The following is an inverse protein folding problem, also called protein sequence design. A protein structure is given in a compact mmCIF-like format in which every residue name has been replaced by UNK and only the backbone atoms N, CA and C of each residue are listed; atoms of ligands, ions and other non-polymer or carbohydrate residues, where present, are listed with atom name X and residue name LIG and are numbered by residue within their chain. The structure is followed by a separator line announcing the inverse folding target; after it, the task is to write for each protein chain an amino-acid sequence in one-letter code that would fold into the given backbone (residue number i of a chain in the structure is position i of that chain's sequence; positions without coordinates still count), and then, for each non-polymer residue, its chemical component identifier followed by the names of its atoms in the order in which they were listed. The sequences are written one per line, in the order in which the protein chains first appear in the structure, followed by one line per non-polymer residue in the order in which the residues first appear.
data_IF_216388737831
#
_entry.id   IF_216388737831
#
_cell.length_a   1.000
_cell.length_b   1.000
_cell.length_c   1.000
_cell.angle_alpha   90.00
_cell.angle_beta   90.00
_cell.angle_gamma   90.00
#
_symmetry.space_group_name_H-M   'P 1'
#
loop_
_entity.id
_entity.type
_entity.pdbx_description
1 polymer ?
#
# COMPACT_ATOMS: atom_id res chain seq x y z
N UNK A 1 -17.63 -34.10 20.63
CA UNK A 1 -16.77 -33.26 20.25
C UNK A 1 -16.93 -32.84 18.66
N UNK A 2 -16.94 -33.87 18.13
CA UNK A 2 -17.33 -33.67 16.52
C UNK A 2 -18.27 -32.75 15.94
N UNK A 3 -19.26 -32.64 16.58
CA UNK A 3 -20.61 -31.51 16.41
C UNK A 3 -20.05 -30.08 16.72
N UNK A 4 -19.21 -29.93 17.42
CA UNK A 4 -18.78 -28.43 17.87
C UNK A 4 -18.16 -27.66 17.15
N UNK A 5 -16.87 -29.17 16.82
CA UNK A 5 -15.59 -28.78 15.37
C UNK A 5 -16.82 -28.49 13.94
N UNK A 6 -17.34 -29.30 13.50
CA UNK A 6 -18.53 -29.12 12.66
C UNK A 6 -19.32 -27.47 12.43
N UNK A 7 -20.02 -27.43 13.84
CA UNK A 7 -20.08 -25.83 13.72
C UNK A 7 -19.43 -25.00 13.41
N UNK A 8 -18.45 -25.28 13.88
CA UNK A 8 -17.42 -24.10 14.22
C UNK A 8 -16.66 -23.64 12.45
N UNK A 9 -16.76 -24.71 11.74
CA UNK A 9 -16.23 -24.91 10.78
C UNK A 9 -17.29 -23.85 9.63
N UNK A 10 -18.48 -24.28 9.60
CA UNK A 10 -19.65 -23.25 9.26
C UNK A 10 -19.33 -21.77 9.90
N UNK A 11 -18.52 -21.59 10.81
CA UNK A 11 -18.72 -19.90 11.22
C UNK A 11 -17.06 -19.39 10.45
N UNK A 12 -16.67 -19.66 9.44
CA UNK A 12 -15.36 -19.58 9.10
C UNK A 12 -16.46 -18.57 7.91
N UNK A 13 -15.68 -17.08 7.43
CA UNK A 13 -15.89 -16.31 6.30
C UNK A 13 -15.92 -16.68 5.09
N UNK A 14 -15.33 -17.35 4.43
CA UNK A 14 -15.49 -18.10 3.54
C UNK A 14 -16.58 -19.02 2.75
N UNK A 15 -17.48 -20.01 3.75
CA UNK A 15 -18.14 -20.55 3.79
C UNK A 15 -19.90 -19.71 3.47
N UNK A 16 -19.32 -18.16 4.12
CA UNK A 16 -20.61 -17.66 3.69
C UNK A 16 -20.82 -16.81 2.47
N UNK A 17 -19.72 -16.79 1.90
CA UNK A 17 -19.63 -16.58 0.36
C UNK A 17 -19.73 -17.48 -0.93
N UNK A 18 -19.27 -18.31 -0.60
CA UNK A 18 -19.23 -20.05 -1.45
C UNK A 18 -20.37 -20.53 -2.16
N UNK A 19 -21.49 -20.38 -1.76
CA UNK A 19 -22.65 -20.83 -2.20
C UNK A 19 -23.40 -19.95 -3.18
N UNK A 20 -22.85 -18.53 -3.11
CA UNK A 20 -23.28 -17.57 -3.64
C UNK A 20 -22.55 -17.79 -5.44
N UNK A 21 -21.20 -18.53 -5.43
CA UNK A 21 -20.43 -18.65 -6.98
C UNK A 21 -21.45 -19.52 -7.23
N UNK A 22 -22.72 -20.33 -6.88
CA UNK A 22 -23.44 -21.14 -7.88
C UNK A 22 -24.50 -20.37 -9.05
N UNK A 23 -24.52 -19.09 -8.81
CA UNK A 23 -25.47 -17.73 -8.68
C UNK A 23 -24.82 -17.78 -10.62
N UNK A 24 -25.80 -17.45 -11.43
CA UNK A 24 -25.44 -17.62 -12.78
C UNK A 24 -24.96 -15.53 -12.53
N UNK A 25 -23.31 -16.07 -13.46
CA UNK A 25 -23.00 -14.69 -13.59
C UNK A 25 -22.04 -14.44 -12.57
N UNK A 26 -21.82 -14.59 -11.37
CA UNK A 26 -21.25 -14.20 -10.25
C UNK A 26 -19.95 -14.44 -10.44
N UNK A 27 -19.54 -15.58 -10.56
CA UNK A 27 -18.49 -16.75 -10.66
C UNK A 27 -17.32 -15.97 -12.55
N UNK A 28 -18.26 -15.62 -13.09
CA UNK A 28 -17.74 -14.85 -14.33
C UNK A 28 -17.02 -13.30 -14.15
N UNK A 29 -17.66 -12.65 -13.28
CA UNK A 29 -17.91 -11.50 -12.80
C UNK A 29 -16.44 -11.56 -11.91
N UNK A 30 -16.55 -12.38 -10.94
CA UNK A 30 -15.27 -12.35 -10.41
C UNK A 30 -13.70 -12.77 -11.05
N UNK A 31 -14.13 -13.61 -11.95
CA UNK A 31 -12.86 -14.02 -12.53
C UNK A 31 -12.27 -12.62 -13.58
N UNK A 32 -13.45 -12.12 -14.03
CA UNK A 32 -13.03 -10.75 -14.28
C UNK A 32 -12.39 -9.38 -13.99
N UNK A 33 -13.27 -9.07 -12.89
CA UNK A 33 -12.57 -8.91 -11.88
C UNK A 33 -11.24 -9.13 -10.95
N UNK A 34 -11.33 -9.79 -10.94
CA UNK A 34 -9.99 -10.37 -10.84
C UNK A 34 -8.28 -10.35 -11.90
N UNK A 35 -8.90 -10.81 -12.50
CA UNK A 35 -7.93 -10.71 -14.30
C UNK A 35 -7.79 -8.94 -13.96
N UNK A 36 -8.59 -8.56 -14.07
CA UNK A 36 -8.66 -6.67 -14.30
C UNK A 36 -7.46 -6.45 -12.60
N UNK A 37 -7.92 -7.02 -11.44
CA UNK A 37 -7.20 -6.56 -10.21
C UNK A 37 -5.63 -7.43 -10.67
N UNK A 38 -5.37 -8.09 -10.83
CA UNK A 38 -3.96 -8.70 -11.52
C UNK A 38 -2.83 -7.67 -12.48
N UNK A 39 -3.65 -7.19 -13.29
CA UNK A 39 -2.92 -5.91 -14.54
C UNK A 39 -2.95 -4.77 -13.44
N UNK A 40 -4.20 -4.32 -12.81
CA UNK A 40 -3.19 -3.42 -12.45
C UNK A 40 -2.41 -3.32 -11.10
N UNK A 41 -2.05 -4.37 -10.38
CA UNK A 41 -1.81 -4.34 -9.31
C UNK A 41 0.15 -4.87 -10.21
N UNK A 42 0.48 -4.99 -11.30
CA UNK A 42 1.94 -5.24 -11.51
C UNK A 42 2.44 -3.95 -11.45
N UNK A 43 2.07 -2.71 -12.15
CA UNK A 43 3.23 -1.66 -12.01
C UNK A 43 3.47 -0.56 -10.14
N UNK A 44 1.75 -1.68 -9.89
CA UNK A 44 1.41 -0.77 -8.60
C UNK A 44 2.74 -1.39 -7.38
N UNK A 45 2.57 -2.93 -7.12
CA UNK A 45 3.62 -3.63 -6.45
C UNK A 45 4.64 -2.73 -6.52
N UNK A 46 5.45 -3.30 -7.70
CA UNK A 46 6.93 -2.68 -8.23
C UNK A 46 6.57 -1.48 -7.39
N UNK A 47 6.40 -0.19 -7.70
CA UNK A 47 6.20 0.98 -7.03
C UNK A 47 6.29 0.92 -5.84
N UNK A 48 5.32 0.08 -4.91
CA UNK A 48 5.16 0.20 -3.59
C UNK A 48 6.29 -0.33 -2.55
N UNK A 49 6.90 -2.01 -2.99
CA UNK A 49 7.95 -2.41 -2.98
C UNK A 49 9.36 -0.94 -2.73
N UNK A 50 9.08 -0.62 -4.23
CA UNK A 50 10.34 0.40 -4.19
C UNK A 50 10.51 1.36 -3.40
N UNK A 51 8.84 1.58 -2.87
CA UNK A 51 8.86 3.36 -2.00
C UNK A 51 9.21 2.60 -0.33
N UNK A 52 8.72 0.78 -0.24
CA UNK A 52 9.21 0.47 0.94
C UNK A 52 10.51 0.11 1.11
N UNK A 53 11.59 0.81 0.19
CA UNK A 53 12.57 0.49 0.48
C UNK A 53 13.02 -1.48 0.29
N UNK A 54 12.06 -2.06 -0.39
CA UNK A 54 12.27 -3.56 -0.64
C UNK A 54 12.34 -3.63 -2.12
N UNK A 55 13.33 -4.80 -2.57
CA UNK A 55 12.91 -5.19 -3.51
C UNK A 55 11.82 -5.39 -4.52
N UNK A 56 11.53 -5.01 -5.75
CA UNK A 56 11.03 -4.49 -6.58
C UNK A 56 9.39 -5.92 -6.77
N UNK A 57 10.30 -7.33 -6.40
CA UNK A 57 9.60 -8.20 -6.38
C UNK A 57 8.74 -8.38 -5.49
N UNK A 58 9.05 -8.12 -4.00
CA UNK A 58 8.44 -8.01 -2.71
C UNK A 58 6.82 -7.42 -2.63
N UNK A 59 6.76 -6.21 -3.48
CA UNK A 59 5.30 -5.99 -3.90
C UNK A 59 4.42 -7.01 -4.61
N UNK A 60 4.65 -7.34 -5.69
CA UNK A 60 4.45 -8.64 -6.24
C UNK A 60 3.95 -9.84 -5.38
N UNK A 61 4.61 -10.19 -4.65
CA UNK A 61 4.33 -11.09 -3.53
C UNK A 61 3.63 -10.74 -2.46
N UNK A 62 3.72 -9.45 -2.12
CA UNK A 62 2.82 -9.06 -0.86
C UNK A 62 1.32 -8.99 -1.47
N UNK A 63 1.36 -8.69 -3.07
CA UNK A 63 -0.35 -8.91 -3.34
C UNK A 63 -0.89 -10.28 -3.66
N UNK A 64 0.16 -11.48 -3.35
CA UNK A 64 -0.64 -13.00 -3.49
C UNK A 64 -0.93 -13.26 -2.54
N UNK A 65 0.24 -14.29 -1.24
CA UNK A 65 -0.57 -14.74 -0.49
C UNK A 65 -1.77 -14.19 0.71
N UNK A 66 -1.07 -13.01 0.70
CA UNK A 66 -1.95 -11.97 2.00
C UNK A 66 -3.31 -11.66 1.28
N UNK A 67 -3.71 -11.79 0.23
CA UNK A 67 -4.57 -11.60 -0.37
C UNK A 67 -5.72 -12.31 -0.53
N UNK A 68 -4.90 -13.49 -0.88
CA UNK A 68 -5.60 -14.54 -0.99
C UNK A 68 -6.53 -15.23 0.42
N UNK A 69 -5.57 -15.04 1.25
CA UNK A 69 -6.06 -15.14 2.82
C UNK A 69 -6.23 -13.95 3.63
N UNK A 70 -6.47 -12.90 3.75
CA UNK A 70 -7.42 -12.20 3.58
C UNK A 70 -8.96 -12.19 2.66
N UNK A 71 -8.94 -12.58 1.98
CA UNK A 71 -9.86 -13.06 1.09
C UNK A 71 -10.95 -14.19 2.03
N UNK A 72 -9.95 -15.03 2.43
CA UNK A 72 -10.85 -16.07 3.17
C UNK A 72 -11.37 -15.92 4.36
N UNK A 73 -10.27 -15.29 5.22
CA UNK A 73 -10.66 -14.79 6.77
C UNK A 73 -11.21 -13.93 6.77
N UNK A 74 -11.50 -12.40 5.98
CA UNK A 74 -11.16 -11.33 6.81
C UNK A 74 -13.21 -11.10 6.30
N UNK A 75 -13.50 -9.69 6.80
CA UNK A 75 -14.66 -9.86 7.29
C UNK A 75 -15.49 -9.15 5.58
N UNK A 76 -14.40 -7.90 5.18
CA UNK A 76 -14.92 -7.37 3.69
C UNK A 76 -15.36 -8.17 2.75
N UNK A 77 -16.22 -8.28 2.00
CA UNK A 77 -16.57 -9.33 0.78
C UNK A 77 -15.71 -9.09 -0.63
N UNK A 78 -15.37 -7.31 -0.99
CA UNK A 78 -14.90 -6.80 -1.96
C UNK A 78 -13.44 -5.96 -1.62
N UNK A 79 -13.11 -5.97 -0.47
CA UNK A 79 -11.64 -5.75 0.03
C UNK A 79 -10.69 -6.02 -0.62
N UNK A 80 -9.50 -5.51 -1.19
CA UNK A 80 -8.44 -6.42 -1.92
C UNK A 80 -6.95 -5.66 -0.79
N UNK A 81 -6.79 -6.61 -0.05
CA UNK A 81 -5.84 -6.23 0.81
C UNK A 81 -4.29 -6.91 -0.08
N UNK A 82 -3.39 -6.11 0.39
CA UNK A 82 -1.72 -5.92 -0.34
C UNK A 82 -1.24 -5.13 0.13
N UNK A 83 0.13 -4.76 -1.19
CA UNK A 83 0.68 -3.29 -0.55
C UNK A 83 0.04 -2.17 -0.50
N UNK A 84 0.40 -1.46 -0.03
CA UNK A 84 -0.77 0.29 -0.17
C UNK A 84 0.49 1.47 0.06
N UNK A 85 0.05 1.92 -0.31
CA UNK A 85 1.11 3.60 -0.27
C UNK A 85 1.81 3.93 1.07
N UNK A 86 0.60 4.18 1.63
CA UNK A 86 0.86 4.56 3.44
C UNK A 86 1.87 3.54 4.26
N UNK A 87 1.49 2.20 3.85
CA UNK A 87 2.04 0.87 4.66
C UNK A 87 3.70 0.94 3.92
N UNK A 88 3.38 1.03 2.82
CA UNK A 88 5.27 0.76 2.06
C UNK A 88 6.05 2.27 2.48
N UNK A 89 5.77 3.31 2.71
CA UNK A 89 6.35 4.54 2.91
C UNK A 89 6.81 4.27 4.51
N UNK A 90 5.57 3.89 5.43
CA UNK A 90 5.79 3.67 6.95
C UNK A 90 6.65 2.36 7.05
N UNK A 91 6.68 1.17 6.08
CA UNK A 91 7.92 0.17 6.55
C UNK A 91 9.40 1.14 6.06
N UNK A 92 9.79 1.49 4.90
CA UNK A 92 10.63 2.33 4.82
C UNK A 92 10.86 3.80 5.78
N UNK A 93 9.86 4.21 6.73
CA UNK A 93 10.49 5.02 7.56
C UNK A 93 10.81 4.75 9.05
N UNK A 94 10.03 3.31 9.88
CA UNK A 94 10.65 3.11 11.06
C UNK A 94 11.92 1.84 10.77
N UNK A 95 11.78 1.06 9.19
CA UNK A 95 12.22 0.09 9.03
C UNK A 95 14.21 0.36 9.03
N UNK A 96 14.41 1.76 7.81
CA UNK A 96 15.47 2.04 7.22
C UNK A 96 16.54 2.43 8.67
N UNK A 97 15.83 3.19 9.71
CA UNK A 97 16.98 3.69 10.80
C UNK A 97 17.49 2.58 11.66
N UNK A 98 16.51 1.52 11.93
CA UNK A 98 17.22 0.52 12.67
C UNK A 98 17.81 -0.54 11.88
N UNK A 99 18.03 -0.36 10.65
CA UNK A 99 18.71 -1.11 9.57
C UNK A 99 20.16 -0.92 9.47
N UNK A 100 20.46 0.06 9.92
CA UNK A 100 21.98 0.97 9.79
C UNK A 100 23.12 -0.01 10.73
N UNK A 101 23.72 0.29 9.81
CA UNK A 101 24.57 0.47 8.52
C UNK A 101 23.79 0.34 7.00
N UNK A 102 23.20 -1.00 7.16
CA UNK A 102 22.64 -1.95 5.74
C UNK A 102 21.76 -0.91 5.49
N UNK A 103 21.92 -0.66 4.10
CA UNK A 103 20.89 -0.15 3.01
C UNK A 103 19.56 -0.46 3.10
N UNK A 104 18.59 0.12 2.98
CA UNK A 104 17.63 -0.37 2.27
C UNK A 104 17.79 -1.61 1.21
N UNK A 105 16.97 -2.40 1.06
CA UNK A 105 17.12 -3.60 0.12
C UNK A 105 17.99 -4.45 0.58
N UNK A 106 18.92 -4.40 1.62
CA UNK A 106 20.14 -5.80 2.03
C UNK A 106 19.36 -6.71 2.41
N UNK A 107 19.91 -7.83 2.61
CA UNK A 107 19.38 -9.11 2.99
C UNK A 107 19.19 -8.30 4.67
N UNK A 108 19.68 -7.82 5.16
CA UNK A 108 19.13 -7.46 6.95
C UNK A 108 18.21 -6.61 6.92
N UNK A 109 17.93 -5.33 6.05
CA UNK A 109 16.57 -5.08 6.04
C UNK A 109 15.34 -5.99 5.07
N UNK A 110 15.69 -6.33 4.41
CA UNK A 110 14.27 -7.59 4.08
C UNK A 110 14.06 -8.30 5.72
N UNK A 111 15.09 -8.66 5.69
CA UNK A 111 14.88 -9.75 6.86
C UNK A 111 14.33 -9.18 8.40
N UNK A 112 14.12 -7.71 8.26
CA UNK A 112 13.78 -7.04 9.49
C UNK A 112 12.35 -6.80 8.96
N UNK A 113 12.40 -6.71 7.70
CA UNK A 113 10.94 -5.91 7.44
C UNK A 113 9.71 -7.19 7.22
N UNK A 114 10.54 -8.72 6.91
CA UNK A 114 9.53 -10.00 7.23
C UNK A 114 9.35 -10.05 8.63
N UNK A 115 10.33 -9.89 9.50
CA UNK A 115 10.05 -10.09 10.48
C UNK A 115 8.76 -9.23 11.23
N UNK A 116 8.97 -7.68 10.48
CA UNK A 116 7.99 -6.59 11.26
C UNK A 116 6.84 -7.41 10.56
N UNK A 117 6.68 -7.53 9.35
CA UNK A 117 5.43 -8.34 8.78
C UNK A 117 4.54 -9.67 9.72
N UNK A 118 5.49 -9.93 10.11
CA UNK A 118 4.90 -11.61 11.32
C UNK A 118 4.71 -10.70 12.82
N UNK A 119 5.27 -9.72 13.24
CA UNK A 119 4.82 -9.29 14.79
C UNK A 119 3.73 -8.62 13.97
N UNK A 120 3.70 -7.40 13.29
CA UNK A 120 2.10 -7.00 12.46
C UNK A 120 1.14 -7.95 12.81
N UNK A 121 0.96 -9.06 12.11
CA UNK A 121 0.17 -10.03 11.96
C UNK A 121 -0.17 -10.28 13.25
N UNK A 122 0.76 -10.96 13.91
CA UNK A 122 0.17 -11.58 15.51
C UNK A 122 0.05 -10.42 16.21
N UNK A 123 0.12 -9.03 16.25
CA UNK A 123 -0.41 -8.06 17.05
C UNK A 123 -2.12 -7.83 16.25
N UNK A 124 -2.41 -7.83 15.15
CA UNK A 124 -3.72 -7.78 14.61
C UNK A 124 -4.28 -8.87 14.98
N UNK A 125 -3.69 -10.56 14.76
CA UNK A 125 -4.39 -11.31 15.07
C UNK A 125 -5.32 -11.12 16.86
N UNK A 126 -4.20 -11.13 17.62
CA UNK A 126 -4.38 -10.74 19.10
C UNK A 126 -5.44 -9.77 19.57
N UNK A 127 -5.69 -8.68 19.11
CA UNK A 127 -6.71 -7.70 18.97
C UNK A 127 -7.76 -7.78 17.79
N UNK A 128 -7.72 -8.68 17.07
CA UNK A 128 -9.00 -8.94 17.01
C UNK A 128 -9.80 -10.33 17.67
N UNK A 129 -9.24 -11.01 17.62
CA UNK A 129 -9.34 -12.20 19.03
C UNK A 129 -9.88 -11.43 20.65
N UNK A 130 -9.12 -10.51 20.92
CA UNK A 130 -9.68 -9.94 21.92
C UNK A 130 -10.92 -8.91 22.40
N UNK A 131 -11.31 -8.63 20.40
CA UNK A 131 -12.04 -8.04 20.23
C UNK A 131 -12.13 -6.80 20.76
N UNK A 132 -11.10 -6.07 20.49
CA UNK A 132 -10.57 -4.55 20.06
C UNK A 132 -10.76 -3.65 18.99
N UNK A 133 -11.52 -4.20 18.01
CA UNK A 133 -11.66 -3.68 16.91
C UNK A 133 -12.69 -2.30 16.99
N UNK A 134 -13.44 -2.50 17.74
CA UNK A 134 -14.11 -0.94 18.02
C UNK A 134 -13.55 -0.28 18.18
N UNK A 135 -12.44 0.05 19.00
CA UNK A 135 -11.41 0.90 19.10
C UNK A 135 -10.72 1.44 17.97
N UNK A 136 -10.63 0.62 16.35
CA UNK A 136 -10.10 1.35 14.95
C UNK A 136 -11.33 2.25 14.67
N UNK A 137 -12.33 2.04 15.03
CA UNK A 137 -13.55 3.13 14.79
C UNK A 137 -13.72 4.35 15.55
N UNK A 138 -12.89 4.68 16.50
CA UNK A 138 -12.48 5.75 17.04
C UNK A 138 -11.37 6.61 16.51
N UNK A 139 -10.63 6.11 15.46
CA UNK A 139 -9.78 7.25 15.09
C UNK A 139 -10.28 8.17 14.08
N UNK A 140 -9.81 9.08 14.53
CA UNK A 140 -10.46 10.50 13.68
C UNK A 140 -10.43 10.75 12.25
N UNK A 141 -11.09 10.81 11.56
CA UNK A 141 -11.08 10.75 9.93
C UNK A 141 -10.09 11.41 9.53
N UNK A 142 -10.07 13.22 9.72
CA UNK A 142 -9.40 14.24 9.69
C UNK A 142 -7.63 13.71 10.00
N UNK A 143 -7.33 13.15 11.21
CA UNK A 143 -5.96 12.40 11.11
C UNK A 143 -5.71 11.43 10.27
N UNK A 144 -6.32 10.53 9.64
CA UNK A 144 -6.38 9.56 8.36
C UNK A 144 -5.92 10.27 7.14
N UNK A 145 -6.98 11.73 6.56
CA UNK A 145 -6.20 12.22 6.17
C UNK A 145 -5.60 13.24 6.10
N UNK A 146 -4.82 13.96 6.59
CA UNK A 146 -3.97 15.14 7.09
C UNK A 146 -2.67 13.92 7.16
N UNK A 147 -2.61 12.04 7.39
CA UNK A 147 -1.37 11.71 7.54
C UNK A 147 -1.56 11.40 5.69
N UNK A 148 -2.43 11.05 5.22
CA UNK A 148 -2.69 10.59 3.81
C UNK A 148 -1.74 11.48 2.62
N UNK A 149 -2.34 12.96 3.26
CA UNK A 149 -1.84 14.27 2.23
C UNK A 149 -0.19 14.25 2.74
N UNK A 150 0.12 14.17 3.85
CA UNK A 150 1.00 14.52 4.36
C UNK A 150 2.16 13.24 3.95
N UNK A 151 1.91 11.73 3.89
CA UNK A 151 2.39 10.65 3.21
C UNK A 151 2.81 11.31 1.63
N UNK A 152 1.80 11.34 0.58
CA UNK A 152 1.81 12.22 -0.48
C UNK A 152 2.82 12.93 -0.94
N UNK A 153 3.05 13.99 -0.06
CA UNK A 153 4.54 14.68 -0.25
C UNK A 153 5.38 14.27 0.15
N UNK A 154 5.69 13.01 0.73
CA UNK A 154 6.79 12.46 1.21
C UNK A 154 7.02 11.30 -0.22
N UNK A 155 6.25 10.99 -0.88
CA UNK A 155 6.26 10.24 -1.98
C UNK A 155 6.53 10.68 -3.21
N UNK A 156 6.64 11.73 -3.22
CA UNK A 156 6.71 13.12 -4.06
C UNK A 156 8.48 13.32 -3.71
N UNK A 157 8.89 13.51 -2.61
CA UNK A 157 10.17 13.31 -2.31
C UNK A 157 11.20 12.53 -2.60
N UNK A 158 10.65 11.69 -2.48
CA UNK A 158 11.50 10.19 -2.29
C UNK A 158 11.70 9.70 -3.84
N UNK A 159 10.96 10.38 -4.97
CA UNK A 159 10.77 10.06 -6.60
C UNK A 159 11.86 11.38 -7.11
N UNK A 160 12.09 12.22 -6.19
CA UNK A 160 13.12 12.97 -6.77
C UNK A 160 14.02 12.96 -7.63
N UNK A 161 15.07 12.11 -7.09
CA UNK A 161 16.21 11.20 -7.25
C UNK A 161 15.82 10.50 -8.46
N UNK A 162 14.84 9.32 -8.51
CA UNK A 162 14.63 8.29 -9.49
C UNK A 162 14.25 9.02 -11.07
N UNK A 163 13.36 10.31 -10.79
CA UNK A 163 12.93 10.67 -11.53
C UNK A 163 14.13 11.96 -12.47
N UNK A 164 14.92 12.61 -11.68
CA UNK A 164 16.08 13.02 -12.18
C UNK A 164 17.28 12.32 -12.46
N UNK A 165 17.21 10.98 -12.35
CA UNK A 165 18.63 10.10 -12.70
C UNK A 165 19.63 10.20 -11.81
N UNK A 166 19.22 10.89 -10.17
CA UNK A 166 20.16 11.13 -9.36
C UNK A 166 20.55 10.17 -8.34
N UNK A 167 21.74 9.92 -7.94
CA UNK A 167 21.80 8.67 -6.74
C UNK A 167 21.22 9.50 -5.06
N UNK A 168 20.50 9.89 -5.00
CA UNK A 168 20.14 10.43 -3.80
C UNK A 168 19.71 9.60 -2.90
N UNK A 169 19.74 9.81 -1.45
CA UNK A 169 19.27 8.96 -0.47
C UNK A 169 18.20 9.20 -0.46
N UNK A 170 17.07 7.80 -0.50
CA UNK A 170 15.89 7.43 0.27
C UNK A 170 15.33 7.64 1.83
N UNK A 171 14.11 8.19 1.91
CA UNK A 171 14.14 8.35 3.34
C UNK A 171 14.57 9.88 3.99
N UNK A 172 15.27 10.67 3.39
CA UNK A 172 15.99 11.83 4.15
C UNK A 172 14.80 13.04 3.79
N UNK A 173 15.07 13.78 4.49
CA UNK A 173 14.08 14.86 5.04
C UNK A 173 13.67 15.39 4.22
N UNK A 174 12.89 16.64 3.45
CA UNK A 174 12.27 16.95 2.33
C UNK A 174 13.64 18.26 1.95
N UNK A 175 14.31 18.54 3.06
CA UNK A 175 15.11 19.75 2.90
C UNK A 175 16.38 19.22 2.47
N UNK A 176 16.37 18.07 2.73
CA UNK A 176 18.08 17.65 2.56
C UNK A 176 18.41 17.06 1.63
N UNK A 177 17.07 16.59 0.51
CA UNK A 177 17.15 16.17 -0.35
C UNK A 177 17.02 17.09 -1.54
N UNK A 178 16.13 18.08 -1.48
CA UNK A 178 15.73 19.21 -2.12
C UNK A 178 17.60 19.71 -2.40
N UNK A 179 18.20 19.68 -1.26
CA UNK A 179 19.43 20.82 -0.62
C UNK A 179 20.46 19.43 -1.94
N UNK A 180 20.17 18.46 -2.21
CA UNK A 180 21.35 17.29 -2.26
C UNK A 180 21.04 17.37 -3.80
N UNK A 181 19.58 17.60 -4.11
CA UNK A 181 19.74 17.94 -5.44
C UNK A 181 19.77 18.78 -6.17
N UNK A 182 19.68 20.03 -5.33
CA UNK A 182 20.09 21.22 -6.30
C UNK A 182 21.83 21.43 -6.23
N UNK A 183 22.73 20.42 -5.28
CA UNK A 183 24.02 20.52 -5.70
C UNK A 183 24.68 19.73 -6.55
N UNK A 184 23.66 18.73 -6.82
CA UNK A 184 23.95 17.60 -8.05
C UNK A 184 23.24 18.03 -9.30
N UNK A 185 22.10 19.47 -9.56
CA UNK A 185 21.55 19.68 -10.26
C UNK A 185 22.10 19.72 -12.20
N UNK A 186 23.89 19.70 -11.92
CA UNK A 186 24.71 19.39 -13.01
C UNK A 186 24.93 17.97 -13.69
N UNK A 187 24.30 17.11 -12.91
CA UNK A 187 24.31 15.40 -12.99
C UNK A 187 23.32 15.03 -13.65
N UNK A 188 22.10 15.34 -13.47
CA UNK A 188 20.53 15.36 -13.43
C UNK A 188 20.86 14.98 -14.82
N UNK A 189 20.15 13.23 -15.00
CA UNK A 189 20.18 12.73 -16.52
C UNK A 189 18.43 13.23 -17.04
N UNK A 190 19.07 14.24 -17.87
CA UNK A 190 17.83 14.16 -19.24
C UNK A 190 16.54 13.18 -19.31
N UNK A 191 17.43 12.11 -19.74
CA UNK A 191 16.61 10.96 -20.26
C UNK A 191 15.93 10.56 -19.17
N UNK A 192 16.01 10.18 -17.83
CA UNK A 192 15.34 10.03 -17.05
C UNK A 192 13.93 11.16 -16.45
N UNK A 193 14.37 12.41 -16.60
CA UNK A 193 13.35 13.63 -16.61
C UNK A 193 12.13 13.17 -17.73
N UNK A 194 12.66 12.96 -18.88
CA UNK A 194 11.64 13.01 -20.11
C UNK A 194 11.26 12.06 -19.81
N UNK A 195 11.54 10.69 -19.87
CA UNK A 195 11.08 9.63 -19.38
C UNK A 195 9.77 9.70 -17.77
N UNK A 196 10.36 10.07 -16.94
CA UNK A 196 9.00 10.14 -15.45
C UNK A 196 8.22 11.34 -16.33
N UNK A 197 8.69 12.22 -16.48
CA UNK A 197 7.55 13.35 -16.97
C UNK A 197 6.74 13.22 -18.56
N UNK A 198 6.95 12.17 -19.14
CA UNK A 198 6.29 11.10 -20.29
C UNK A 198 5.55 10.49 -19.82
N UNK A 199 5.75 9.67 -18.62
CA UNK A 199 5.66 8.70 -18.29
C UNK A 199 3.60 8.89 -17.11
N UNK A 200 4.53 10.28 -16.20
CA UNK A 200 2.79 11.00 -16.03
C UNK A 200 1.87 11.61 -17.10
N UNK A 201 1.90 11.85 -18.13
CA UNK A 201 1.63 12.62 -19.18
C UNK A 201 0.80 11.60 -19.47
N UNK A 202 1.32 10.32 -20.36
CA UNK A 202 0.61 9.06 -20.54
C UNK A 202 -0.54 8.71 -19.55
N UNK A 203 -0.04 8.49 -18.36
CA UNK A 203 -1.42 7.90 -17.09
C UNK A 203 -2.31 9.53 -17.11
N UNK A 204 -2.26 10.12 -17.47
CA UNK A 204 -2.98 11.31 -16.98
C UNK A 204 -3.87 11.96 -18.65
N UNK A 205 -2.91 11.44 -19.65
CA UNK A 205 -4.05 11.14 -21.13
C UNK A 205 -4.70 9.72 -21.13
N UNK A 206 -4.26 8.73 -20.87
CA UNK A 206 -4.96 7.34 -20.61
C UNK A 206 -6.28 7.39 -19.81
N UNK A 207 -6.48 8.23 -19.07
CA UNK A 207 -7.36 8.12 -17.70
C UNK A 207 -9.02 8.09 -18.13
N UNK A 208 -9.43 8.84 -19.25
CA UNK A 208 -10.71 8.81 -19.88
C UNK A 208 -10.90 7.09 -20.37
N UNK A 209 -9.95 6.75 -20.77
CA UNK A 209 -10.06 5.37 -21.43
C UNK A 209 -9.69 4.38 -20.23
N UNK A 210 -9.78 4.50 -19.22
CA UNK A 210 -9.54 3.71 -18.02
C UNK A 210 -10.53 2.41 -17.39
N UNK A 211 -11.76 3.01 -18.55
CA UNK A 211 -12.40 1.67 -18.59
C UNK A 211 -12.20 0.27 -19.00
N UNK A 212 -11.60 0.65 -19.89
CA UNK A 212 -10.93 -0.43 -21.48
C UNK A 212 -9.88 -0.87 -21.14
N UNK A 213 -8.50 0.05 -21.02
CA UNK A 213 -7.54 -0.62 -20.12
C UNK A 213 -7.14 0.45 -19.11
N UNK A 214 -6.43 -0.35 -18.16
CA UNK A 214 -6.06 0.86 -16.90
C UNK A 214 -5.04 1.63 -17.15
N UNK A 215 -5.29 3.45 -17.21
CA UNK A 215 -4.00 3.95 -17.19
C UNK A 215 -2.26 3.97 -16.75
N UNK A 216 -2.75 3.66 -15.50
CA UNK A 216 -1.13 3.34 -15.32
C UNK A 216 -0.31 1.73 -15.93
N UNK A 217 -1.67 1.07 -16.25
CA UNK A 217 -0.24 -0.01 -17.40
C UNK A 217 0.20 0.78 -18.93
N UNK A 218 -1.03 1.40 -19.36
CA UNK A 218 -0.98 2.28 -20.44
C UNK A 218 0.48 3.15 -20.27
N UNK A 219 0.26 3.97 -19.16
CA UNK A 219 2.07 4.62 -18.78
C UNK A 219 2.66 4.01 -19.15
N UNK A 220 3.18 2.76 -18.20
CA UNK A 220 3.94 1.66 -17.72
C UNK A 220 4.77 1.43 -19.43
N UNK A 221 4.15 0.86 -19.99
CA UNK A 221 4.04 0.48 -21.77
C UNK A 221 4.55 1.65 -22.26
N UNK A 222 3.90 2.67 -22.79
CA UNK A 222 4.46 3.96 -23.07
C UNK A 222 5.48 4.69 -22.61
N UNK A 223 5.68 4.78 -21.14
CA UNK A 223 7.00 5.36 -20.18
C UNK A 223 8.50 4.50 -21.06
N UNK A 224 8.20 3.38 -20.62
CA UNK A 224 9.08 2.14 -21.39
C UNK A 224 9.33 2.11 -22.53
N UNK A 225 8.77 2.31 -23.55
CA UNK A 225 8.79 2.55 -25.07
C UNK A 225 9.25 3.66 -25.43
N UNK A 226 9.21 4.96 -24.43
CA UNK A 226 9.90 6.14 -24.74
C UNK A 226 11.21 6.21 -24.26
N UNK A 227 11.73 5.58 -22.66
CA UNK A 227 12.90 4.91 -22.53
C UNK A 227 13.69 4.55 -23.83
N UNK A 228 12.97 2.93 -24.36
CA UNK A 228 13.64 2.40 -25.43
C UNK A 228 13.95 3.36 -26.56
N UNK A 229 13.30 4.39 -27.08
CA UNK A 229 13.17 5.07 -28.23
C UNK A 229 14.04 6.20 -27.93
N UNK A 230 14.07 6.61 -26.57
CA UNK A 230 15.84 7.58 -26.66
C UNK A 230 16.55 7.17 -26.10
N UNK A 231 17.00 5.68 -25.96
CA UNK A 231 17.98 5.11 -26.08
C UNK A 231 18.88 4.53 -27.53
N UNK A 232 17.92 4.58 -28.29
CA UNK A 232 18.09 4.40 -29.52
C UNK A 232 18.70 5.94 -30.90
N UNK A 233 17.40 6.54 -30.31
CA UNK A 233 18.10 8.06 -30.31
C UNK A 233 19.00 8.82 -30.36
N UNK A 234 19.40 8.88 -29.01
CA UNK A 234 20.59 9.18 -28.24
C UNK A 234 21.72 8.45 -27.42
N UNK A 235 22.14 7.64 -28.27
CA UNK A 235 22.72 6.23 -27.53
C UNK A 235 23.87 7.16 -26.82
N UNK A 236 24.43 8.19 -26.93
CA UNK A 236 25.34 9.10 -26.17
C UNK A 236 24.70 9.00 -24.29
N UNK A 237 24.02 8.85 -24.71
CA UNK A 237 23.19 9.06 -23.01
C UNK A 237 23.13 8.48 -22.31
N UNK A 238 23.33 8.24 -20.46
CA UNK A 238 23.71 7.42 -19.98
C UNK A 238 22.22 6.50 -19.96
N UNK A 239 22.96 5.16 -19.85
CA UNK A 239 21.63 4.22 -19.75
C UNK A 239 20.64 4.55 -18.50
N UNK A 240 19.77 4.03 -18.33
CA UNK A 240 18.59 4.51 -17.19
C UNK A 240 18.82 3.28 -16.37
N UNK A 241 18.64 3.40 -15.15
CA UNK A 241 18.87 2.18 -14.21
C UNK A 241 17.46 2.11 -14.78
N UNK A 242 17.76 1.03 -14.53
CA UNK A 242 16.41 -0.04 -14.31
C UNK A 242 16.16 -1.05 -13.13
N UNK A 243 14.36 -1.51 -13.43
CA UNK A 243 14.06 -2.58 -12.10
C UNK A 243 14.91 -4.23 -12.76
N UNK A 244 15.75 -4.47 -11.45
CA UNK A 244 16.57 -5.84 -11.80
C UNK A 244 15.12 -6.72 -12.12
N UNK A 245 15.93 -7.77 -12.72
CA UNK A 245 15.30 -9.09 -13.19
C UNK A 245 14.62 -9.66 -11.91
N UNK A 246 13.04 -9.92 -12.17
CA UNK A 246 12.23 -10.51 -11.13
C UNK A 246 12.74 -12.10 -11.37
N UNK A 247 13.22 -12.90 -9.75
CA UNK A 247 13.80 -13.95 -9.40
C UNK A 247 12.94 -15.11 -9.85
N UNK A 248 11.89 -14.93 -9.52
CA UNK A 248 10.60 -15.36 -10.09
C UNK A 248 9.21 -15.25 -9.43
N UNK A 249 8.04 -15.96 -10.60
CA UNK A 249 6.39 -15.71 -10.42
C UNK A 249 6.05 -15.91 -8.81
N UNK A 250 6.85 -16.63 -8.30
CA UNK A 250 6.01 -17.38 -7.24
C UNK A 250 7.24 -16.98 -5.47
N UNK A 251 6.42 -16.63 -5.13
CA UNK A 251 7.18 -16.17 -3.58
C UNK A 251 8.35 -17.20 -3.31
N UNK A 252 9.13 -16.91 -2.61
CA UNK A 252 9.83 -17.79 -1.88
C UNK A 252 9.44 -17.96 -0.74
N UNK A 253 9.93 -18.96 0.32
CA UNK A 253 9.63 -19.27 1.41
C UNK A 253 10.77 -18.01 1.96
N UNK A 254 10.21 -17.74 3.15
CA UNK A 254 10.86 -16.78 3.94
C UNK A 254 10.82 -17.03 6.26
N UNK A 255 11.37 -16.88 6.53
CA UNK A 255 10.94 -16.92 7.69
C UNK A 255 11.54 -15.86 8.85
N UNK A 256 10.76 -15.23 9.13
CA UNK A 256 11.13 -14.39 10.39
C UNK A 256 11.70 -14.63 11.67
N UNK A 257 13.08 -13.92 12.13
CA UNK A 257 13.56 -13.84 12.62
C UNK A 257 13.07 -13.92 14.30
N UNK A 258 13.00 -14.77 14.88
CA UNK A 258 12.71 -15.33 16.59
C UNK A 258 13.49 -14.71 17.17
N UNK A 259 14.35 -13.75 17.18
CA UNK A 259 15.39 -13.39 18.39
C UNK A 259 14.36 -12.32 18.95
N UNK A 260 14.85 -12.48 20.69
CA UNK A 260 14.13 -11.52 21.18
C UNK A 260 14.82 -10.40 21.56
N UNK A 261 16.39 -9.83 21.03
CA UNK A 261 16.76 -8.61 20.64
C UNK A 261 16.10 -8.20 19.30
N UNK A 262 16.03 -8.52 18.19
CA UNK A 262 15.06 -8.39 16.85
C UNK A 262 13.58 -7.97 17.36
N UNK A 263 13.12 -8.52 18.35
CA UNK A 263 11.79 -8.41 18.41
C UNK A 263 11.87 -7.33 19.04
N UNK A 264 12.68 -6.89 20.42
CA UNK A 264 12.50 -5.39 21.15
C UNK A 264 12.68 -4.05 20.41
N UNK A 265 13.80 -4.23 19.28
CA UNK A 265 14.02 -3.19 18.34
C UNK A 265 12.84 -2.97 17.55
N UNK A 266 12.11 -3.75 17.26
CA UNK A 266 11.16 -3.75 16.22
C UNK A 266 9.81 -3.45 16.73
N UNK A 267 9.87 -3.45 18.43
CA UNK A 267 8.09 -3.53 18.81
C UNK A 267 7.22 -2.08 18.58
N UNK A 268 8.01 -1.02 18.79
CA UNK A 268 7.37 0.07 18.72
C UNK A 268 6.50 0.13 17.31
N UNK A 269 8.27 0.12 16.17
CA UNK A 269 7.36 -0.28 14.66
C UNK A 269 6.28 -0.99 14.34
N UNK A 270 6.05 -2.30 14.74
CA UNK A 270 5.11 -3.03 14.72
C UNK A 270 3.74 -2.45 15.46
N UNK A 271 3.98 -1.95 16.33
CA UNK A 271 2.68 -1.39 17.17
C UNK A 271 2.10 -0.50 16.27
N UNK A 272 3.05 0.84 15.61
CA UNK A 272 2.64 1.78 14.89
C UNK A 272 2.26 1.14 13.61
N UNK A 273 2.79 0.52 13.39
CA UNK A 273 2.44 0.09 11.69
C UNK A 273 0.92 -1.08 11.81
N UNK A 274 0.36 -1.98 12.88
CA UNK A 274 -0.09 -2.34 13.26
C UNK A 274 -1.64 -0.94 13.80
N UNK A 275 -1.16 -0.39 14.34
CA UNK A 275 -2.65 1.31 14.16
C UNK A 275 -3.03 1.71 12.83
N UNK A 276 -1.17 1.79 12.07
CA UNK A 276 -1.77 2.20 10.62
C UNK A 276 -2.71 1.54 9.82
N UNK A 277 -2.44 0.49 9.82
CA UNK A 277 -2.55 -0.98 8.68
C UNK A 277 -4.46 -1.19 9.04
N UNK A 278 -4.69 -1.22 9.98
CA UNK A 278 -5.85 -1.81 10.99
C UNK A 278 -6.66 -0.77 10.89
N UNK A 279 -6.53 0.81 11.20
CA UNK A 279 -7.19 1.67 10.88
C UNK A 279 -7.50 2.34 9.34
N UNK A 280 -6.70 1.73 8.04
CA UNK A 280 -6.55 1.82 6.90
C UNK A 280 -7.75 0.70 6.24
N UNK A 281 -7.33 -0.45 7.02
CA UNK A 281 -8.14 -1.72 6.40
C UNK A 281 -9.69 -1.37 6.80
N UNK A 282 -10.01 -1.08 8.37
CA UNK A 282 -11.47 -0.81 8.51
C UNK A 282 -11.95 0.35 7.90
N UNK A 283 -11.27 1.58 7.19
CA UNK A 283 -11.87 2.86 6.55
C UNK A 283 -12.30 2.32 5.71
N UNK A 284 -11.51 1.15 4.60
CA UNK A 284 -11.58 0.68 3.17
C UNK A 284 -12.66 -0.03 3.31
N UNK A 285 -12.60 -1.11 4.18
CA UNK A 285 -13.43 -1.85 4.60
C UNK A 285 -15.23 -1.34 4.86
N UNK A 286 -15.19 -0.73 5.59
CA UNK A 286 -16.65 0.16 5.91
C UNK A 286 -16.96 1.05 4.60
N UNK A 287 -15.96 1.67 4.00
CA UNK A 287 -16.62 2.17 2.73
C UNK A 287 -17.19 1.37 1.27
N UNK A 288 -16.15 -0.13 1.61
CA UNK A 288 -16.95 -0.36 0.61
C UNK A 288 -18.05 -1.16 1.07
N UNK A 289 -18.52 -1.76 2.26
CA UNK A 289 -19.81 -2.39 2.64
C UNK A 289 -20.70 -1.48 2.73
N UNK A 290 -20.35 -0.24 3.47
CA UNK A 290 -21.80 0.82 2.87
C UNK A 290 -22.50 0.54 1.89
N UNK A 291 -21.39 0.69 0.43
CA UNK A 291 -21.68 0.65 -1.15
C UNK A 291 -22.27 -0.32 -0.99
N UNK A 292 -22.26 -1.49 -0.33
CA UNK A 292 -22.85 -3.01 -0.96
C UNK A 292 -24.36 -2.96 0.11
N UNK A 293 -24.24 -1.97 0.82
CA UNK A 293 -25.40 -2.17 1.78
C UNK A 293 -25.37 -2.82 3.04
N UNK A 294 -23.80 -3.97 3.41
CA UNK A 294 -23.25 -4.96 3.88
C UNK A 294 -22.89 -4.19 5.21
N UNK A 295 -22.81 -5.37 6.68
CA UNK A 295 -22.00 -5.00 7.56
C UNK A 295 -20.92 -5.42 7.77
N UNK A 296 -19.95 -4.96 8.26
CA UNK A 296 -18.63 -4.99 8.72
C UNK A 296 -18.38 -5.44 10.03
N UNK A 297 -17.81 -6.24 10.63
CA UNK A 297 -17.76 -7.11 11.56
C UNK A 297 -15.85 -6.86 11.63
N UNK A 298 -15.24 -5.73 12.22
CA UNK A 298 -14.37 -5.04 13.00
C UNK A 298 -13.49 -6.35 13.20
N UNK A 299 -13.75 -6.87 14.24
CA UNK A 299 -13.02 -7.75 14.97
C UNK A 299 -12.57 -9.25 13.83
N UNK A 300 -13.36 -9.79 13.08
CA UNK A 300 -13.22 -10.55 12.22
C UNK A 300 -12.22 -9.83 11.01
N UNK A 301 -12.37 -8.75 10.52
CA UNK A 301 -11.34 -7.95 9.82
C UNK A 301 -10.34 -8.37 10.13
N UNK A 302 -9.83 -8.09 11.04
CA UNK A 302 -8.79 -7.88 12.38
C UNK A 302 -8.06 -9.17 12.23
N UNK A 303 -8.87 -10.50 12.56
CA UNK A 303 -8.29 -11.80 12.23
C UNK A 303 -7.97 -12.07 11.11
N UNK A 304 -8.42 -11.38 9.76
CA UNK A 304 -8.05 -11.53 8.61
C UNK A 304 -7.29 -11.08 8.01
N UNK A 305 -6.76 -9.65 8.37
CA UNK A 305 -5.49 -8.84 8.01
C UNK A 305 -4.17 -9.61 8.85
N UNK A 306 -4.54 -10.02 10.02
CA UNK A 306 -3.66 -10.49 11.28
C UNK A 306 -2.86 -11.62 10.67
N UNK A 307 -4.23 -12.70 9.57
CA UNK A 307 -3.21 -14.41 9.58
C UNK A 307 -2.91 -13.91 8.12
N UNK A 308 -3.19 -12.89 7.16
CA UNK A 308 -2.76 -12.66 6.04
C UNK A 308 -1.29 -12.16 6.43
N UNK A 309 -0.91 -11.18 7.26
CA UNK A 309 0.91 -10.44 7.31
C UNK A 309 0.68 -11.66 7.82
N UNK A 310 0.77 -12.63 9.07
CA UNK A 310 1.72 -14.09 9.21
C UNK A 310 1.89 -14.83 8.25
N UNK A 311 0.97 -14.85 7.47
CA UNK A 311 0.96 -15.75 6.18
C UNK A 311 1.92 -15.35 5.26
N UNK A 312 2.04 -14.45 5.08
CA UNK A 312 2.56 -13.73 4.27
C UNK A 312 3.99 -13.55 4.84
N UNK A 313 4.48 -13.25 5.96
CA UNK A 313 5.59 -13.19 6.38
C UNK A 313 6.86 -14.38 6.09
N UNK A 314 5.85 -15.60 6.25
CA UNK A 314 6.20 -16.47 5.68
C UNK A 314 6.52 -17.07 3.97
N UNK A 315 6.06 -15.92 3.19
CA UNK A 315 6.12 -15.86 1.79
C UNK A 315 6.50 -15.36 1.03
N UNK A 316 7.65 -13.93 1.55
CA UNK A 316 8.15 -12.90 1.58
C UNK A 316 7.45 -11.96 0.99
N UNK A 317 6.33 -11.73 1.83
CA UNK A 317 5.72 -10.71 1.84
C UNK A 317 5.75 -9.44 3.16
N UNK A 318 6.69 -8.24 2.56
CA UNK A 318 6.17 -7.18 4.02
C UNK A 318 4.76 -6.83 4.02
N UNK A 319 4.63 -5.75 5.31
CA UNK A 319 3.52 -5.65 5.66
C UNK A 319 2.30 -5.47 5.30
N UNK A 320 1.12 -5.89 5.28
CA UNK A 320 0.05 -5.21 4.12
C UNK A 320 -0.94 -4.84 4.73
N UNK A 321 -2.45 -4.09 4.09
CA UNK A 321 -3.07 -3.67 4.73
C UNK A 321 -4.42 -4.01 3.30
N UNK A 322 -5.41 -3.19 3.82
CA UNK A 322 -6.68 -3.03 2.74
C UNK A 322 -5.70 -1.97 1.48
N UNK A 323 -6.14 -2.49 0.54
CA UNK A 323 -5.96 -1.00 -0.43
C UNK A 323 -7.02 -0.48 -1.61
N UNK A 324 -7.05 0.92 -1.02
CA UNK A 324 -8.29 1.84 -1.32
C UNK A 324 -8.42 1.66 -3.23
N UNK A 325 -7.34 2.07 -3.53
CA UNK A 325 -7.15 1.66 -5.13
C UNK A 325 -7.39 0.51 -5.92
N UNK A 326 -6.78 -0.94 -4.94
CA UNK A 326 -7.22 -2.05 -5.72
C UNK A 326 -8.46 -2.50 -5.11
N UNK A 327 -9.34 -2.31 -4.44
CA UNK A 327 -10.51 -2.41 -4.20
C UNK A 327 -11.52 -1.59 -4.48
N UNK A 328 -11.43 -0.10 -5.12
CA UNK A 328 -11.98 0.34 -6.11
C UNK A 328 -12.38 -0.22 -7.46
N UNK A 329 -10.89 -0.59 -8.00
CA UNK A 329 -11.07 -1.63 -9.15
C UNK A 329 -11.31 -3.12 -8.91
N UNK A 330 -11.77 -3.45 -8.09
CA UNK A 330 -12.14 -4.60 -8.11
C UNK A 330 -13.90 -4.59 -7.72
N UNK A 331 -14.27 -3.09 -7.01
CA UNK A 331 -15.55 -2.55 -6.84
C UNK A 331 -16.33 -2.36 -8.85
N UNK A 332 -15.19 -1.25 -9.02
CA UNK A 332 -15.60 -0.73 -10.60
C UNK A 332 -15.79 -1.91 -11.87
N UNK A 333 -14.75 -2.93 -11.54
CA UNK A 333 -14.97 -4.06 -12.24
C UNK A 333 -15.85 -5.06 -12.31
N UNK A 334 -16.81 -4.74 -11.14
CA UNK A 334 -18.29 -5.57 -10.93
C UNK A 334 -17.88 -7.14 -10.41
N UNK A 335 -17.22 -7.04 -9.08
CA UNK A 335 -16.98 -8.08 -8.13
C UNK A 335 -18.06 -8.34 -7.57
N UNK A 336 -18.30 -9.28 -6.82
CA UNK A 336 -19.72 -9.79 -6.27
C UNK A 336 -19.15 -10.48 -4.97
N UNK A 337 -17.49 -11.55 -4.87
CA UNK A 337 -17.53 -11.94 -3.61
C UNK A 337 -15.79 -11.96 -3.62
N UNK A 338 -15.46 -12.27 -2.56
CA UNK A 338 -13.61 -12.13 -2.31
C UNK A 338 -13.55 -13.41 -3.47
N UNK A 339 -13.73 -14.15 -4.02
CA UNK A 339 -12.76 -14.51 -4.89
C UNK A 339 -12.57 -14.21 -5.84
N UNK A 340 -12.78 -12.81 -6.23
CA UNK A 340 -12.33 -11.99 -7.19
C UNK A 340 -10.88 -11.46 -6.86
N UNK A 341 -10.87 -11.28 -5.45
CA UNK A 341 -9.36 -10.59 -5.03
C UNK A 341 -8.66 -12.14 -5.12
N UNK A 342 -8.96 -13.19 -4.74
CA UNK A 342 -8.19 -14.85 -4.86
C UNK A 342 -7.91 -14.62 -6.32
N UNK A 343 -8.63 -14.58 -7.16
CA UNK A 343 -8.41 -14.23 -8.45
C UNK A 343 -7.34 -13.90 -8.95
N UNK A 344 -7.35 -12.37 -8.42
CA UNK A 344 -6.12 -11.20 -8.88
C UNK A 344 -5.16 -11.92 -8.37
N UNK A 345 -5.04 -12.52 -7.16
CA UNK A 345 -3.67 -13.31 -6.59
C UNK A 345 -2.86 -14.59 -7.67
N UNK A 346 -4.09 -15.38 -8.13
CA UNK A 346 -3.96 -16.12 -9.25
C UNK A 346 -3.48 -15.60 -10.24
N UNK A 347 -4.03 -14.73 -11.01
CA UNK A 347 -3.74 -14.11 -12.28
C UNK A 347 -2.40 -13.43 -12.92
N UNK A 348 -2.24 -12.78 -11.01
CA UNK A 348 -0.70 -12.40 -11.27
C UNK A 348 0.33 -13.43 -10.81
N UNK A 349 -0.09 -14.29 -10.60
CA UNK A 349 1.24 -15.46 -10.91
C UNK A 349 0.97 -16.06 -11.93
N UNK A 350 -0.06 -16.26 -12.63
CA UNK A 350 0.03 -16.93 -14.06
C UNK A 350 0.65 -15.89 -14.84
N UNK A 351 0.12 -14.36 -15.16
CA UNK A 351 0.89 -12.99 -15.68
C UNK A 351 2.23 -13.39 -15.54
N UNK A 352 3.09 -13.35 -13.95
CA UNK A 352 4.37 -13.07 -13.74
C UNK A 352 5.41 -14.08 -14.39
N UNK A 353 4.84 -15.59 -14.98
CA UNK A 353 5.08 -16.45 -15.25
C UNK A 353 5.63 -16.36 -17.00
N UNK A 354 4.96 -14.88 -17.17
CA UNK A 354 4.81 -14.85 -18.69
C UNK A 354 5.61 -13.87 -19.14
N UNK A 355 5.36 -12.89 -18.70
CA UNK A 355 5.86 -11.35 -18.01
C UNK A 355 6.95 -11.08 -17.29
N UNK A 356 7.60 -11.88 -16.44
CA UNK A 356 8.94 -11.62 -15.33
C UNK A 356 9.92 -11.52 -16.15
N UNK A 357 10.73 -12.38 -17.23
CA UNK A 357 11.57 -11.83 -17.97
C UNK A 357 11.44 -10.42 -18.57
N UNK A 358 10.54 -9.23 -19.20
CA UNK A 358 10.41 -8.08 -19.16
C UNK A 358 10.76 -6.96 -18.16
N UNK A 359 10.34 -7.86 -17.17
CA UNK A 359 10.14 -6.81 -15.59
C UNK A 359 12.01 -5.88 -16.27
N UNK A 360 12.85 -6.60 -16.57
CA UNK A 360 14.53 -5.99 -16.33
C UNK A 360 14.56 -4.77 -17.57
N UNK A 361 13.88 -4.70 -18.07
CA UNK A 361 13.46 -3.52 -19.18
C UNK A 361 12.51 -2.02 -19.30
N UNK A 362 11.78 -2.46 -17.55
CA UNK A 362 11.39 -1.21 -16.85
C UNK A 362 12.48 -0.46 -16.16
N UNK A 363 12.42 1.14 -16.60
CA UNK A 363 13.20 1.65 -16.10
C UNK A 363 12.52 2.60 -14.96
N UNK A 364 13.34 2.87 -13.81
CA UNK A 364 13.17 3.31 -12.84
C UNK A 364 12.55 4.95 -12.53
N UNK A 365 12.68 5.31 -14.04
CA UNK A 365 12.74 6.39 -13.83
C UNK A 365 10.52 6.35 -14.45
N UNK A 366 10.51 5.62 -14.92
CA UNK A 366 8.30 4.97 -15.29
C UNK A 366 8.33 4.98 -13.87
N UNK A 367 8.78 4.23 -12.76
CA UNK A 367 8.47 3.59 -11.77
C UNK A 367 8.28 5.26 -11.27
N UNK A 368 8.82 6.11 -11.01
CA UNK A 368 8.64 7.68 -10.26
C UNK A 368 7.64 8.07 -10.94
N UNK A 369 7.81 8.30 -12.19
CA UNK A 369 6.32 9.00 -13.20
C UNK A 369 5.45 8.65 -12.26
N UNK A 370 5.06 6.75 -12.09
CA UNK A 370 3.88 6.41 -11.57
C UNK A 370 3.69 7.05 -10.28
N UNK A 371 4.56 6.62 -9.55
CA UNK A 371 4.38 6.85 -7.79
C UNK A 371 3.94 8.30 -8.15
N UNK A 372 4.45 9.37 -8.82
CA UNK A 372 4.01 10.75 -8.64
C UNK A 372 2.54 10.62 -9.23
N UNK A 373 2.10 10.11 -10.05
CA UNK A 373 0.48 10.48 -10.58
C UNK A 373 0.04 9.17 -9.00
N UNK A 374 -0.02 8.65 -8.72
CA UNK A 374 -0.39 7.84 -7.43
C UNK A 374 -0.12 9.01 -6.04
N UNK A 375 0.78 9.68 -5.52
CA UNK A 375 0.92 10.64 -4.46
C UNK A 375 -0.46 11.59 -5.17
N UNK A 376 -0.37 11.81 -6.14
CA UNK A 376 -1.34 12.85 -6.57
C UNK A 376 -2.71 12.58 -6.21
N UNK A 377 -2.59 11.36 -6.82
CA UNK A 377 -4.37 10.83 -6.06
C UNK A 377 -4.66 10.92 -4.70
N UNK A 378 -3.40 10.16 -4.03
CA UNK A 378 -3.70 10.39 -2.45
C UNK A 378 -3.96 11.41 -1.67
N UNK A 379 -4.36 12.77 -2.16
CA UNK A 379 -4.56 14.15 -2.22
C UNK A 379 -5.99 14.11 -2.44
N UNK A 380 -6.76 14.20 -1.29
CA UNK A 380 -8.20 14.38 -1.47
C UNK A 380 -8.75 15.62 -1.49
N UNK A 381 -8.77 16.02 -2.53
CA UNK A 381 -8.90 17.56 -2.16
C UNK A 381 -10.56 17.82 -1.66
N UNK A 382 -11.55 16.87 -2.33
CA UNK A 382 -12.91 17.23 -1.64
C UNK A 382 -13.36 16.50 -0.31
N UNK A 383 -12.22 15.66 0.11
CA UNK A 383 -12.67 15.55 1.57
C UNK A 383 -11.65 16.75 2.73
N UNK A 384 -10.57 17.02 2.36
CA UNK A 384 -10.11 17.59 2.78
C UNK A 384 -10.82 19.47 2.90
N UNK A 385 -11.79 19.82 1.53
CA UNK A 385 -12.37 20.73 1.55
C UNK A 385 -13.54 20.69 2.73
N UNK A 386 -14.21 19.30 2.65
CA UNK A 386 -15.14 19.17 3.54
C UNK A 386 -14.72 18.95 5.20
N UNK A 387 -13.93 18.62 5.24
CA UNK A 387 -13.16 18.67 6.69
C UNK A 387 -13.00 20.19 7.06
N UNK A 388 -12.57 20.80 6.11
CA UNK A 388 -12.71 22.15 6.10
C UNK A 388 -13.26 23.18 6.66
N UNK A 389 -14.67 22.72 5.86
CA UNK A 389 -15.56 23.30 6.48
C UNK A 389 -16.51 22.84 7.66
N UNK A 390 -16.27 21.81 8.27
CA UNK A 390 -16.52 21.53 9.46
C UNK A 390 -16.03 22.08 10.40
N UNK A 391 -14.69 22.98 10.59
CA UNK A 391 -14.53 23.88 11.55
C UNK A 391 -13.08 23.54 12.48
N UNK A 392 -12.92 23.63 13.29
CA UNK A 392 -11.70 23.94 14.11
C UNK A 392 -11.30 22.20 14.60
N UNK A 393 -12.52 22.02 15.14
CA UNK A 393 -12.63 20.36 15.43
C UNK A 393 -11.70 19.89 14.50
N UNK A 394 -12.03 19.68 13.51
CA UNK A 394 -11.54 18.45 11.70
C UNK A 394 -9.99 19.73 11.41
N UNK A 395 -10.23 20.56 11.25
CA UNK A 395 -9.10 21.35 10.79
C UNK A 395 -7.68 21.29 11.53
N UNK A 396 -8.04 21.17 12.83
CA UNK A 396 -6.31 21.50 13.69
C UNK A 396 -5.89 20.25 13.50
N UNK A 397 -6.72 19.17 13.97
CA UNK A 397 -6.08 17.56 13.79
C UNK A 397 -5.84 17.14 12.19
N UNK A 398 -6.22 18.02 11.01
CA UNK A 398 -5.74 17.81 9.72
C UNK A 398 -4.38 18.09 10.06
N UNK A 399 -4.52 19.19 10.03
CA UNK A 399 -3.43 20.15 9.59
C UNK A 399 -1.87 19.97 10.88
N UNK A 400 -2.02 19.44 11.71
CA UNK A 400 -1.35 18.84 12.83
C UNK A 400 -0.71 17.66 12.42
N UNK A 401 -1.58 17.02 12.25
CA UNK A 401 -1.38 15.20 11.28
C UNK A 401 0.02 15.41 10.20
N UNK A 402 -0.76 16.52 9.21
CA UNK A 402 -0.01 16.60 7.92
C UNK A 402 1.35 17.19 7.85
N UNK A 403 1.26 18.29 9.16
CA UNK A 403 2.75 19.11 9.21
C UNK A 403 3.79 18.10 9.98
N UNK A 404 2.72 17.06 10.85
CA UNK A 404 3.46 16.06 11.74
C UNK A 404 4.61 15.22 10.73
N UNK A 405 3.38 14.94 9.56
CA UNK A 405 3.85 13.49 8.69
C UNK A 405 4.95 14.01 8.18
N UNK A 406 5.34 15.65 7.70
CA UNK A 406 6.42 15.74 6.65
C UNK A 406 7.62 16.43 7.35
N UNK A 407 7.55 16.77 8.84
CA UNK A 407 8.68 17.44 9.91
C UNK A 407 8.97 16.25 10.48
N UNK A 408 8.01 15.57 11.11
CA UNK A 408 8.72 14.63 11.97
C UNK A 408 8.61 13.07 12.08
N UNK A 409 9.25 12.00 12.68
CA UNK A 409 8.83 10.48 11.86
C UNK A 409 7.38 10.65 12.11
N UNK A 410 6.82 9.54 11.53
CA UNK A 410 5.38 8.93 10.90
C UNK A 410 4.58 8.50 11.79
N UNK A 411 5.67 8.24 12.89
CA UNK A 411 4.85 7.93 14.41
C UNK A 411 4.40 8.62 15.27
N UNK A 412 5.29 9.62 15.48
CA UNK A 412 4.54 11.30 16.17
C UNK A 412 4.09 11.15 15.33
N UNK A 413 3.63 11.73 13.70
CA UNK A 413 2.77 12.29 13.27
C UNK A 413 1.23 11.75 13.66
N UNK A 414 1.24 10.48 13.44
CA UNK A 414 -0.03 9.69 13.63
C UNK A 414 -0.56 9.56 15.20
N UNK A 415 0.22 9.79 16.61
CA UNK A 415 0.28 9.88 17.75
C UNK A 415 -0.39 11.46 17.92
N UNK A 416 0.72 12.54 18.10
CA UNK A 416 0.03 14.24 17.72
C UNK A 416 -1.32 13.88 16.76
N UNK A 417 -1.84 13.55 15.78
CA UNK A 417 -2.97 13.66 15.47
C UNK A 417 -4.12 12.95 16.20
N UNK A 418 -3.98 11.94 17.04
CA UNK A 418 -4.66 11.11 17.76
C UNK A 418 -4.95 11.96 18.96
N UNK A 419 -3.90 12.38 19.39
CA UNK A 419 -3.95 13.34 21.04
C UNK A 419 -4.67 15.05 20.74
N UNK A 420 -4.29 15.63 19.29
CA UNK A 420 -4.91 16.80 19.02
C UNK A 420 -6.48 16.33 18.95
N UNK A 421 -6.94 15.70 17.94
CA UNK A 421 -8.31 15.43 17.79
C UNK A 421 -8.54 14.75 19.04
N UNK A 422 -8.29 14.15 20.05
CA UNK A 422 -9.02 14.04 21.42
C UNK A 422 -9.38 15.21 22.41
N UNK A 423 -8.02 15.91 22.28
CA UNK A 423 -8.53 17.44 22.86
C UNK A 423 -9.31 18.24 22.13
N UNK A 424 -9.52 18.51 20.48
CA UNK A 424 -10.05 19.22 20.20
C UNK A 424 -11.99 18.94 20.65
N UNK A 425 -12.02 17.41 20.49
CA UNK A 425 -13.26 16.76 20.82
C UNK A 425 -13.65 17.35 22.22
N UNK A 426 -13.00 17.23 23.37
CA UNK A 426 -13.47 17.05 24.86
C UNK A 426 -13.49 19.33 25.02
N UNK A 427 -13.02 20.19 24.35
CA UNK A 427 -12.88 21.67 24.11
C UNK A 427 -14.66 21.69 23.52
N UNK A 428 -14.45 20.89 22.11
CA UNK A 428 -16.10 21.60 21.61
C UNK A 428 -17.29 20.58 22.85
N UNK A 429 -16.93 19.78 23.98
CA UNK A 429 -17.84 19.34 25.11
C UNK A 429 -18.23 20.15 25.52
N UNK A 430 -17.23 20.77 26.17
CA UNK A 430 -16.82 22.07 27.60
C UNK A 430 -17.84 23.38 26.53
N UNK A 431 -17.27 23.77 25.44
CA UNK A 431 -18.20 25.09 25.37
C UNK A 431 -19.54 24.94 24.64
N UNK A 432 -19.98 23.54 24.58
CA UNK A 432 -21.69 23.12 24.64
C UNK A 432 -22.14 22.91 26.14
N UNK A 433 -21.69 22.77 26.89
CA UNK A 433 -22.04 23.12 28.38
C UNK A 433 -21.77 24.82 29.37
N UNK A 434 -21.63 25.31 28.23
CA UNK A 434 -21.22 27.25 28.74
C UNK A 434 -22.06 27.64 27.89
#
# INVERSE_FOLDING_TARGET
MASLFSLRLLSLPFFRWLPELRQRGVLRADLLAGLTGAVVVLPQGVAFATLAGMPAQYGLYAAMLPCIVAALFGASRLMVTGPANAISLTTLALVAPLALPHAPGSAHYVQLVITLSFMVGLTQLLLGLARVGALADKVPHSVIVGFTAGAAVLIFNSQVGPALGLPLVRGKPIWDTLQDAFVMAGQVQWSAFVVALATVLFAIAAKPWNRWIPALLTAVVLGTFTAIAMATWRPEWPALATVQALPGAWPPLSTPTFDMSTWRQLLVASLVMTLLALTEATAIAKAVALRLGDRLDSNQEFIGQGLANIAGSFFSAYPTSGSFNRSGVNLAAGARTPLSAIAAAVFLVLILLAVAPLARWLPLAVVAGLLYVVAWGLIDRDEIAQLWHEGWIQRVPLVLTFLATITLSLEWAIVLGLVSALVMRQLAKIGRQS
#
